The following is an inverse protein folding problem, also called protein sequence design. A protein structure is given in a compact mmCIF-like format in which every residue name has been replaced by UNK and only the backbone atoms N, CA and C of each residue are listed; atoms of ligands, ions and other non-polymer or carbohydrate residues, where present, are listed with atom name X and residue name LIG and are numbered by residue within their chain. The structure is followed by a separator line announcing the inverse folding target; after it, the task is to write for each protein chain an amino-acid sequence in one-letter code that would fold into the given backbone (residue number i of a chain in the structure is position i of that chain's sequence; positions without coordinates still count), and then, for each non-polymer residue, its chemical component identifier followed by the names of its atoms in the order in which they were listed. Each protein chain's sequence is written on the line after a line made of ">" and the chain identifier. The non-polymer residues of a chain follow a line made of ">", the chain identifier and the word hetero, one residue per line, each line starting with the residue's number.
data_IF_096087850851
#
_entry.id   IF_096087850851
#
_cell.length_a   1.000
_cell.length_b   1.000
_cell.length_c   1.000
_cell.angle_alpha   90.00
_cell.angle_beta   90.00
_cell.angle_gamma   90.00
#
_symmetry.space_group_name_H-M   'P 1'
#
loop_
_entity.id
_entity.type
_entity.pdbx_description
1 polymer ?
#
# COMPACT_ATOMS: atom_id res chain seq x y z
N UNK A 1 -8.95 -2.58 33.33
CA UNK A 1 -7.78 -2.63 32.57
C UNK A 1 -6.83 -3.38 32.56
N UNK A 2 -6.95 -3.53 30.83
CA UNK A 2 -5.81 -3.83 30.22
C UNK A 2 -4.65 -3.42 30.70
N UNK A 3 -3.72 -4.09 31.00
CA UNK A 3 -2.87 -4.04 31.88
C UNK A 3 -1.55 -2.64 30.96
N UNK A 4 -1.57 -1.72 32.08
CA UNK A 4 -0.80 -0.35 31.22
C UNK A 4 0.52 -0.91 31.11
N UNK A 5 1.13 -1.59 31.72
CA UNK A 5 2.25 -2.57 31.57
C UNK A 5 2.55 -3.52 30.68
N UNK A 6 1.48 -3.95 30.39
CA UNK A 6 0.82 -4.62 29.14
C UNK A 6 1.37 -4.14 27.74
N UNK A 7 0.56 -3.43 27.08
CA UNK A 7 0.50 -2.38 26.57
C UNK A 7 1.95 -1.85 26.62
N UNK A 8 2.47 -1.04 27.57
CA UNK A 8 4.24 -0.80 27.48
C UNK A 8 5.11 -1.75 26.89
N UNK A 9 4.79 -3.39 27.58
CA UNK A 9 5.52 -4.18 27.01
C UNK A 9 5.15 -4.46 24.96
N UNK A 10 4.47 -4.80 24.88
CA UNK A 10 3.57 -4.52 23.52
C UNK A 10 4.01 -3.39 23.07
N UNK A 11 4.24 -2.29 22.86
CA UNK A 11 4.91 -1.27 22.47
C UNK A 11 6.77 -1.21 22.41
N UNK A 12 7.01 -1.77 23.09
CA UNK A 12 8.65 -2.19 23.77
C UNK A 12 9.03 -3.05 22.41
N UNK A 13 8.11 -3.78 22.09
CA UNK A 13 8.08 -5.47 20.82
C UNK A 13 7.99 -4.78 19.59
N UNK A 14 7.46 -4.18 19.36
CA UNK A 14 7.24 -3.48 17.82
C UNK A 14 8.18 -3.12 17.30
N UNK A 15 8.92 -3.23 16.08
CA UNK A 15 9.58 -3.48 14.62
C UNK A 15 10.25 -1.85 15.17
N UNK A 16 12.00 -1.52 14.89
CA UNK A 16 12.31 -0.43 14.65
C UNK A 16 12.24 -0.31 12.81
N UNK A 17 10.71 -0.03 12.53
CA UNK A 17 10.79 0.44 11.21
C UNK A 17 9.49 1.40 10.91
N UNK A 18 9.82 1.53 9.52
CA UNK A 18 8.35 2.23 8.88
C UNK A 18 6.86 1.48 8.77
N UNK A 19 6.29 2.26 9.17
CA UNK A 19 5.03 1.80 8.81
C UNK A 19 3.88 2.41 9.65
N UNK A 20 2.63 1.96 9.76
CA UNK A 20 1.16 2.70 10.66
C UNK A 20 0.94 1.26 11.83
N UNK A 21 0.33 2.29 12.65
CA UNK A 21 -0.07 1.36 13.93
C UNK A 21 -1.05 1.84 14.02
N UNK A 22 -2.19 0.69 15.03
CA UNK A 22 -3.41 0.94 14.56
C UNK A 22 -3.61 1.22 16.90
N UNK A 23 -4.58 1.50 17.19
CA UNK A 23 -4.74 1.45 18.75
C UNK A 23 -6.12 0.89 19.20
N UNK A 24 -6.33 -0.16 19.45
CA UNK A 24 -7.60 -0.80 19.77
C UNK A 24 -8.49 -1.09 20.63
N UNK A 25 -9.65 -1.07 20.78
CA UNK A 25 -10.21 -1.05 21.90
C UNK A 25 -10.71 -2.82 21.54
N UNK A 26 -11.33 -3.21 23.34
CA UNK A 26 -12.10 -4.43 24.09
C UNK A 26 -12.58 -5.04 22.73
N UNK A 27 -13.64 -4.24 22.09
CA UNK A 27 -14.21 -5.09 20.89
C UNK A 27 -13.47 -5.04 19.88
N UNK A 28 -12.23 -5.01 19.39
CA UNK A 28 -11.28 -4.87 18.28
C UNK A 28 -11.93 -3.51 17.27
N UNK A 29 -12.03 -2.69 17.59
CA UNK A 29 -12.96 -1.47 17.09
C UNK A 29 -11.18 -0.80 17.17
N UNK A 30 -10.90 0.26 15.58
CA UNK A 30 -9.72 1.07 15.93
C UNK A 30 -10.03 2.58 16.19
N UNK A 31 -9.47 2.83 17.57
CA UNK A 31 -9.87 4.19 18.12
C UNK A 31 -9.07 4.98 17.29
N UNK A 32 -7.88 4.58 17.07
CA UNK A 32 -6.80 5.67 16.79
C UNK A 32 -5.33 4.67 15.59
N UNK A 33 -5.53 5.33 14.44
CA UNK A 33 -4.35 5.28 13.72
C UNK A 33 -3.64 6.48 13.74
N UNK A 34 -1.82 5.71 13.65
CA UNK A 34 -0.94 6.83 12.99
C UNK A 34 0.12 6.09 12.21
N UNK A 35 0.89 6.85 11.65
CA UNK A 35 2.68 6.30 11.07
C UNK A 35 3.32 6.90 11.69
N UNK A 36 4.85 6.32 11.47
CA UNK A 36 5.78 6.24 12.40
C UNK A 36 6.82 5.72 11.47
N UNK A 37 8.41 6.54 11.45
CA UNK A 37 9.53 5.99 10.59
C UNK A 37 10.04 4.65 11.51
N UNK A 38 9.86 4.23 12.97
CA UNK A 38 9.95 3.60 13.84
C UNK A 38 8.47 3.86 14.72
N UNK A 39 8.06 2.03 14.32
CA UNK A 39 6.75 2.23 15.33
C UNK A 39 7.04 1.71 16.64
N UNK A 40 8.28 0.84 16.79
CA UNK A 40 8.59 0.70 18.42
C UNK A 40 9.27 2.28 19.06
N UNK A 41 9.86 3.54 18.58
CA UNK A 41 9.89 4.54 19.37
C UNK A 41 8.86 5.65 19.39
N UNK A 42 7.86 5.29 18.25
CA UNK A 42 6.49 6.31 18.30
C UNK A 42 5.47 5.80 18.84
N UNK A 43 5.25 4.63 18.85
CA UNK A 43 4.63 3.87 19.79
C UNK A 43 4.37 4.42 21.16
N UNK A 44 5.98 3.52 21.91
CA UNK A 44 6.74 4.32 23.22
C UNK A 44 6.55 5.26 23.81
N UNK A 45 6.57 6.48 22.75
CA UNK A 45 6.42 7.96 23.16
C UNK A 45 4.92 8.30 23.54
N UNK A 46 4.03 7.39 23.28
CA UNK A 46 2.45 7.38 24.11
C UNK A 46 2.37 7.06 25.42
N UNK A 47 3.24 6.37 26.14
CA UNK A 47 3.34 5.95 27.48
C UNK A 47 4.24 6.93 28.00
N UNK A 48 4.81 8.09 27.96
CA UNK A 48 6.01 8.92 29.01
C UNK A 48 4.65 9.80 29.81
N UNK A 49 5.43 10.03 30.79
CA UNK A 49 5.32 10.45 32.07
C UNK A 49 4.20 11.54 31.86
N UNK A 50 4.66 12.59 31.33
CA UNK A 50 2.89 13.77 31.49
C UNK A 50 2.49 13.64 29.68
N UNK A 51 1.25 12.80 29.25
CA UNK A 51 1.34 12.55 27.93
C UNK A 51 -0.17 13.56 27.73
N UNK A 52 -0.19 14.41 26.68
CA UNK A 52 -1.70 15.12 26.01
C UNK A 52 -2.91 14.46 26.53
N UNK A 53 -3.57 15.68 26.93
CA UNK A 53 -5.41 15.04 26.88
C UNK A 53 -5.66 14.00 26.17
N UNK A 54 -5.15 13.98 24.57
CA UNK A 54 -5.96 13.30 23.77
C UNK A 54 -5.33 12.30 23.90
N UNK A 55 -3.91 11.94 23.99
CA UNK A 55 -3.07 10.53 23.99
C UNK A 55 -4.10 9.55 25.43
N UNK A 56 -4.05 10.37 26.60
CA UNK A 56 -4.21 9.85 27.99
C UNK A 56 -5.82 9.23 26.84
N UNK A 57 -6.74 9.66 26.57
CA UNK A 57 -7.93 9.34 25.91
C UNK A 57 -7.67 7.97 25.32
N UNK A 58 -7.03 8.10 23.85
CA UNK A 58 -6.25 6.73 23.53
C UNK A 58 -6.31 6.21 23.81
N UNK A 59 -4.79 5.79 25.17
CA UNK A 59 -4.48 4.65 26.11
C UNK A 59 -5.51 4.60 26.96
N UNK A 60 -6.95 4.96 27.52
CA UNK A 60 -7.79 4.72 28.33
C UNK A 60 -8.32 3.70 27.68
N UNK A 61 -9.04 3.87 26.20
CA UNK A 61 -9.93 3.23 25.56
C UNK A 61 -9.56 2.19 24.41
N UNK A 62 -7.47 1.63 24.98
CA UNK A 62 -7.04 0.91 24.34
C UNK A 62 -6.84 -0.30 25.03
N UNK A 63 -7.23 -1.47 24.39
CA UNK A 63 -6.52 -2.95 25.02
C UNK A 63 -5.82 -3.55 24.25
N UNK A 64 -5.36 -2.78 23.24
CA UNK A 64 -4.56 -3.95 22.01
C UNK A 64 -3.71 -2.95 20.85
N UNK A 65 -2.89 -3.09 20.44
CA UNK A 65 -1.52 -2.52 19.77
C UNK A 65 -1.19 -3.37 18.74
N UNK A 66 -1.60 -3.00 16.92
CA UNK A 66 -1.20 -3.37 15.90
C UNK A 66 -0.51 -2.38 15.27
N UNK A 67 -0.07 -3.46 14.45
CA UNK A 67 0.53 -2.57 12.77
C UNK A 67 0.87 -3.02 11.61
N UNK A 68 1.21 -2.02 10.61
CA UNK A 68 1.21 -2.93 9.13
C UNK A 68 2.90 -2.33 9.08
N UNK A 69 3.48 -3.13 8.24
CA UNK A 69 4.90 -2.28 7.70
C UNK A 69 5.01 -2.08 6.45
N UNK A 70 6.05 -1.12 6.59
CA UNK A 70 6.12 -0.40 5.13
C UNK A 70 7.42 -0.51 4.33
N UNK A 71 7.30 0.37 3.12
CA UNK A 71 9.17 0.63 3.17
C UNK A 71 9.77 1.95 3.02
N UNK A 72 8.68 2.70 3.25
CA UNK A 72 9.43 3.84 3.16
C UNK A 72 8.23 4.81 4.40
N UNK A 73 8.58 5.79 4.78
CA UNK A 73 7.76 6.83 5.71
C UNK A 73 6.79 7.69 4.65
N UNK A 74 6.55 7.87 3.29
CA UNK A 74 5.41 8.07 2.29
C UNK A 74 4.65 6.88 2.34
N UNK A 75 4.99 5.74 2.06
CA UNK A 75 4.00 4.21 1.77
C UNK A 75 3.01 4.56 2.87
N UNK A 76 3.85 4.50 4.67
CA UNK A 76 3.26 4.52 5.86
C UNK A 76 2.38 5.80 5.80
N UNK A 77 2.36 7.03 5.05
CA UNK A 77 1.50 7.89 4.75
C UNK A 77 0.46 7.84 4.51
N UNK A 78 0.59 7.28 2.78
CA UNK A 78 -0.46 6.73 1.99
C UNK A 78 -1.54 5.64 2.59
N UNK A 79 -0.18 4.38 3.09
CA UNK A 79 -1.35 3.62 3.78
C UNK A 79 -2.06 3.96 5.49
N UNK A 80 -1.65 5.05 6.19
CA UNK A 80 -2.47 5.47 7.07
C UNK A 80 -3.17 6.16 6.62
N UNK A 81 -3.63 6.95 5.39
CA UNK A 81 -4.77 7.30 4.90
C UNK A 81 -5.78 6.31 4.74
N UNK A 82 -5.67 5.48 4.35
CA UNK A 82 -5.93 5.05 3.52
C UNK A 82 -7.20 3.79 4.73
N UNK A 83 -6.33 3.61 5.90
CA UNK A 83 -7.45 2.91 6.85
C UNK A 83 -7.57 4.04 7.48
N UNK A 84 -7.40 5.33 7.92
CA UNK A 84 -8.39 6.12 8.77
C UNK A 84 -9.58 6.69 7.95
N UNK A 85 -9.34 7.07 6.72
CA UNK A 85 -10.41 6.81 5.67
C UNK A 85 -11.87 5.94 6.39
N UNK A 86 -11.45 4.75 5.62
CA UNK A 86 -12.07 3.87 5.75
C UNK A 86 -12.81 3.62 7.86
N UNK A 87 -11.83 3.43 8.62
CA UNK A 87 -12.38 2.95 10.17
C UNK A 87 -12.56 4.34 10.62
N UNK A 88 -12.55 5.44 10.10
CA UNK A 88 -13.45 7.16 10.62
C UNK A 88 -12.80 7.05 12.16
N UNK A 89 -11.17 6.50 12.72
CA UNK A 89 -11.58 6.11 14.37
C UNK A 89 -11.87 7.63 14.61
N UNK A 90 -12.25 7.46 16.21
CA UNK A 90 -13.15 8.45 17.01
C UNK A 90 -11.58 9.32 17.44
N UNK A 91 -10.77 9.46 17.50
CA UNK A 91 -9.14 10.33 17.85
C UNK A 91 -8.67 10.49 16.88
N UNK A 92 -8.96 10.41 15.50
CA UNK A 92 -8.45 11.12 14.13
C UNK A 92 -8.78 12.39 13.84
N UNK A 93 -8.93 13.16 14.48
CA UNK A 93 -9.17 14.80 14.28
C UNK A 93 -9.00 15.15 13.45
N UNK A 94 -7.41 15.24 12.87
CA UNK A 94 -6.45 15.80 11.75
C UNK A 94 -7.23 15.19 10.41
N UNK A 95 -7.85 14.22 10.28
CA UNK A 95 -7.84 13.35 9.20
C UNK A 95 -9.00 13.24 9.36
N UNK A 96 -10.07 13.22 10.04
CA UNK A 96 -12.04 13.83 9.55
C UNK A 96 -12.25 14.84 9.21
N UNK A 97 -11.46 15.89 9.00
CA UNK A 97 -11.43 16.68 7.91
C UNK A 97 -11.37 16.49 6.41
N UNK A 98 -12.24 16.44 6.13
CA UNK A 98 -12.37 15.85 4.19
C UNK A 98 -11.67 16.54 3.29
N UNK A 99 -10.28 16.92 3.69
CA UNK A 99 -9.47 17.34 3.05
C UNK A 99 -8.93 15.84 2.15
N UNK A 100 -9.51 15.19 1.53
CA UNK A 100 -9.48 14.31 0.81
C UNK A 100 -8.14 14.62 -0.50
N UNK A 101 -7.24 13.86 -0.88
CA UNK A 101 -6.39 14.09 -1.23
C UNK A 101 -6.18 14.71 -2.35
N UNK A 102 -5.43 15.53 -2.81
CA UNK A 102 -5.41 16.45 -3.94
C UNK A 102 -5.10 15.38 -5.46
N UNK A 103 -5.56 14.95 -6.25
CA UNK A 103 -5.60 14.70 -7.42
C UNK A 103 -5.61 15.34 -8.85
N UNK A 104 -4.83 15.06 -9.83
CA UNK A 104 -5.05 15.93 -10.71
C UNK A 104 -5.99 14.64 -11.77
N UNK A 105 -7.46 15.37 -12.10
CA UNK A 105 -8.29 14.62 -13.29
C UNK A 105 -7.88 14.94 -14.52
N UNK A 106 -8.19 14.29 -15.69
CA UNK A 106 -8.18 14.25 -16.65
C UNK A 106 -9.90 14.10 -17.27
N UNK A 107 -10.56 15.02 -17.40
CA UNK A 107 -11.86 14.33 -18.06
C UNK A 107 -12.00 13.47 -18.87
N UNK A 108 -13.19 12.80 -19.40
CA UNK A 108 -13.05 11.82 -20.17
C UNK A 108 -14.55 11.75 -20.94
N UNK A 109 -15.01 10.99 -22.27
CA UNK A 109 -16.36 11.17 -22.94
C UNK A 109 -16.40 12.93 -23.63
N UNK A 110 -15.46 13.82 -23.77
CA UNK A 110 -16.15 15.16 -24.70
C UNK A 110 -14.74 15.07 -25.59
N UNK A 111 -15.03 15.95 -26.46
CA UNK A 111 -14.13 15.98 -27.86
C UNK A 111 -12.85 16.20 -27.92
N UNK A 112 -12.68 17.64 -26.51
CA UNK A 112 -11.71 18.28 -26.25
C UNK A 112 -11.48 17.75 -24.30
N UNK A 113 -10.89 16.97 -23.91
CA UNK A 113 -10.48 16.47 -22.36
C UNK A 113 -10.07 17.57 -21.40
N UNK A 114 -10.41 18.03 -20.64
CA UNK A 114 -9.55 18.90 -19.74
C UNK A 114 -8.99 18.29 -18.51
N UNK A 115 -7.57 18.95 -18.37
CA UNK A 115 -7.02 18.64 -16.78
C UNK A 115 -7.52 19.58 -15.69
N UNK A 116 -7.87 19.20 -14.42
CA UNK A 116 -8.18 19.87 -13.34
C UNK A 116 -7.84 19.08 -11.81
N UNK A 117 -7.66 19.86 -11.13
CA UNK A 117 -7.27 19.91 -9.89
C UNK A 117 -8.28 19.21 -9.27
N UNK A 118 -8.49 18.02 -8.71
CA UNK A 118 -9.69 17.40 -8.15
C UNK A 118 -8.95 17.08 -6.42
N UNK A 119 -9.90 16.60 -5.46
CA UNK A 119 -9.66 16.49 -4.03
C UNK A 119 -10.68 15.07 -4.15
N UNK A 120 -11.86 14.71 -5.15
CA UNK A 120 -12.88 13.41 -4.89
C UNK A 120 -12.48 12.73 -6.19
N UNK A 121 -12.64 11.70 -6.53
CA UNK A 121 -12.09 10.52 -7.24
C UNK A 121 -13.90 10.31 -7.50
N UNK A 122 -14.47 10.44 -8.74
CA UNK A 122 -15.72 10.46 -9.11
C UNK A 122 -15.84 8.84 -10.01
N UNK A 123 -16.78 8.39 -9.95
CA UNK A 123 -17.03 7.19 -11.02
C UNK A 123 -17.30 7.86 -12.44
N UNK A 124 -17.05 8.71 -13.17
CA UNK A 124 -17.53 9.67 -14.24
C UNK A 124 -16.61 9.44 -15.21
N UNK A 125 -15.81 8.28 -15.74
CA UNK A 125 -15.16 7.55 -16.62
C UNK A 125 -14.13 8.62 -16.95
N UNK A 126 -13.91 9.80 -15.82
CA UNK A 126 -12.52 10.47 -15.61
C UNK A 126 -11.57 9.63 -14.95
N UNK A 127 -10.05 10.01 -15.76
CA UNK A 127 -8.76 9.71 -15.17
C UNK A 127 -8.36 10.37 -13.98
N UNK A 128 -8.00 9.97 -13.08
CA UNK A 128 -7.67 10.28 -11.64
C UNK A 128 -6.08 10.16 -11.59
N UNK A 129 -5.34 11.09 -11.37
CA UNK A 129 -3.94 10.92 -11.17
C UNK A 129 -3.68 11.40 -9.28
N UNK A 130 -3.13 10.43 -8.93
CA UNK A 130 -2.82 10.73 -7.52
C UNK A 130 -2.81 9.87 -6.52
N UNK A 131 -2.97 9.84 -5.16
CA UNK A 131 -2.73 10.84 -4.75
C UNK A 131 -1.68 11.72 -4.43
N UNK A 132 -1.77 13.04 -4.75
CA UNK A 132 -0.15 14.04 -4.43
C UNK A 132 -0.30 14.43 -2.96
N UNK A 133 1.04 14.35 -2.47
CA UNK A 133 1.01 14.80 -0.92
C UNK A 133 2.78 15.45 -1.33
N UNK A 134 2.82 16.80 -0.74
CA UNK A 134 1.87 17.83 -0.41
C UNK A 134 1.30 18.43 -1.71
N UNK A 135 -0.28 19.29 -1.74
CA UNK A 135 -0.84 19.57 -2.46
C UNK A 135 -0.52 20.41 -3.84
N UNK A 136 0.62 21.16 -3.18
CA UNK A 136 1.60 21.89 -4.65
C UNK A 136 1.76 20.98 -5.99
N UNK A 137 2.19 19.96 -5.46
CA UNK A 137 2.75 19.16 -6.63
C UNK A 137 1.47 18.34 -7.68
N UNK A 138 0.23 18.16 -7.16
CA UNK A 138 -1.06 18.04 -7.94
C UNK A 138 -0.89 18.93 -8.85
N UNK A 139 -0.51 20.86 -8.15
CA UNK A 139 -0.60 21.99 -9.09
C UNK A 139 0.33 21.74 -10.08
N UNK A 140 1.51 21.44 -9.64
CA UNK A 140 3.03 21.89 -10.51
C UNK A 140 2.89 20.38 -11.45
N UNK A 141 2.24 19.63 -11.28
CA UNK A 141 2.18 18.35 -12.21
C UNK A 141 1.12 18.61 -13.16
N UNK A 142 -0.06 19.16 -13.37
CA UNK A 142 -0.85 20.45 -14.17
C UNK A 142 -0.24 21.41 -14.52
N UNK A 143 0.44 22.62 -14.26
CA UNK A 143 1.60 23.19 -14.88
C UNK A 143 2.24 22.52 -15.70
N UNK A 144 2.89 22.22 -15.64
CA UNK A 144 3.83 20.62 -16.75
C UNK A 144 3.10 20.18 -17.31
N UNK A 145 1.85 19.30 -17.25
CA UNK A 145 0.73 19.15 -18.44
C UNK A 145 0.35 20.06 -19.34
N UNK A 146 -0.28 21.63 -18.40
CA UNK A 146 -0.55 22.37 -19.58
C UNK A 146 0.55 23.16 -20.57
N UNK A 147 1.96 23.38 -19.96
CA UNK A 147 3.21 23.84 -20.58
C UNK A 147 3.58 23.18 -21.61
N UNK A 148 3.65 21.37 -21.21
CA UNK A 148 4.50 20.50 -22.11
C UNK A 148 3.77 20.02 -23.23
N UNK A 149 2.40 19.78 -22.57
CA UNK A 149 1.58 18.71 -23.81
C UNK A 149 0.35 20.16 -24.05
N UNK A 150 0.18 21.16 -23.46
CA UNK A 150 -1.22 22.30 -24.18
C UNK A 150 -2.19 21.86 -23.71
N UNK A 151 -2.61 21.10 -23.04
CA UNK A 151 -4.07 20.38 -22.31
C UNK A 151 -4.87 21.40 -21.69
N UNK A 152 -5.64 21.56 -22.01
CA UNK A 152 -6.85 22.58 -21.38
C UNK A 152 -6.94 22.47 -20.02
N UNK A 153 -6.60 23.76 -19.38
CA UNK A 153 -7.18 23.65 -17.92
C UNK A 153 -8.10 24.91 -17.64
N UNK A 154 -9.04 25.18 -18.48
CA UNK A 154 -10.30 26.25 -18.32
C UNK A 154 -11.93 25.14 -17.83
N UNK A 155 -12.70 25.59 -17.15
CA UNK A 155 -13.64 25.31 -17.61
C UNK A 155 -14.56 25.36 -18.60
N UNK A 156 -15.35 23.75 -18.60
CA UNK A 156 -16.02 23.57 -19.77
C UNK A 156 -17.00 24.72 -20.15
N UNK A 157 -17.93 25.56 -19.45
CA UNK A 157 -18.42 26.58 -19.11
C UNK A 157 -18.14 27.82 -20.14
N UNK A 158 -16.44 28.03 -19.67
CA UNK A 158 -16.00 28.84 -20.26
C UNK A 158 -15.43 28.57 -21.61
N UNK A 159 -14.52 27.30 -21.44
CA UNK A 159 -14.63 26.88 -23.09
C UNK A 159 -15.50 26.49 -24.17
N UNK A 160 -16.67 26.15 -24.02
CA UNK A 160 -18.17 26.75 -24.74
C UNK A 160 -18.65 28.19 -25.37
N UNK A 161 -18.21 28.69 -24.55
CA UNK A 161 -18.46 30.25 -24.65
C UNK A 161 -17.52 31.07 -25.43
N UNK A 162 -16.21 30.87 -25.90
CA UNK A 162 -14.96 31.26 -25.96
C UNK A 162 -15.16 31.63 -27.68
N UNK A 163 -15.04 33.02 -28.00
CA UNK A 163 -14.80 33.30 -29.51
C UNK A 163 -12.99 33.84 -30.04
N UNK A 164 -12.45 34.25 -29.09
CA UNK A 164 -11.41 34.66 -29.08
C UNK A 164 -10.39 33.21 -28.00
N UNK A 165 -8.48 33.05 -28.83
CA UNK A 165 -8.19 32.72 -27.86
C UNK A 165 -7.49 33.42 -26.81
N UNK A 166 -7.48 33.01 -25.11
CA UNK A 166 -7.35 33.00 -24.09
C UNK A 166 -5.49 33.24 -23.85
N UNK A 167 -5.27 33.88 -22.91
CA UNK A 167 -4.46 33.88 -21.98
C UNK A 167 -3.00 33.23 -21.99
N UNK A 168 -3.84 31.53 -21.78
CA UNK A 168 -3.25 30.51 -21.49
C UNK A 168 -2.58 30.15 -23.05
N UNK A 169 -3.25 30.18 -23.99
CA UNK A 169 -2.62 30.14 -25.46
C UNK A 169 -1.55 31.23 -25.66
N UNK A 170 -1.43 32.42 -25.53
CA UNK A 170 -0.31 33.58 -25.69
C UNK A 170 0.62 32.85 -25.14
N UNK A 171 0.64 32.39 -23.51
CA UNK A 171 1.32 31.91 -22.84
C UNK A 171 2.17 30.21 -23.65
N UNK A 172 1.44 29.94 -24.28
CA UNK A 172 1.60 28.86 -24.69
C UNK A 172 1.36 27.36 -23.71
N UNK A 173 0.32 27.50 -22.89
CA UNK A 173 -0.06 26.68 -22.05
C UNK A 173 -1.29 25.98 -22.17
N UNK A 174 -2.09 26.24 -23.34
CA UNK A 174 -2.77 25.67 -24.02
C UNK A 174 -2.97 25.74 -25.62
N UNK A 175 -3.33 24.85 -26.44
CA UNK A 175 -3.05 24.74 -27.93
C UNK A 175 -4.88 25.19 -28.38
N UNK A 176 -5.34 26.22 -27.81
CA UNK A 176 -6.82 26.74 -27.59
C UNK A 176 -7.64 26.36 -28.22
N UNK A 177 -8.21 24.33 -28.61
CA UNK A 177 -9.12 23.66 -29.07
C UNK A 177 -10.49 24.62 -29.22
N UNK A 178 -10.91 25.87 -27.91
CA UNK A 178 -11.96 26.06 -27.82
C UNK A 178 -12.46 26.94 -29.39
N UNK A 179 -11.06 27.32 -30.36
CA UNK A 179 -11.39 28.46 -31.25
C UNK A 179 -10.46 27.74 -32.41
N UNK A 180 -11.07 26.34 -32.57
CA UNK A 180 -10.43 25.20 -33.54
C UNK A 180 -9.02 25.13 -34.15
N UNK A 181 -7.93 25.94 -33.29
CA UNK A 181 -6.72 26.29 -33.33
C UNK A 181 -5.94 25.13 -33.63
N UNK A 182 -6.38 23.69 -33.32
CA UNK A 182 -5.65 22.49 -33.59
C UNK A 182 -6.96 21.75 -33.91
N UNK A 183 -6.42 20.49 -34.79
CA UNK A 183 -7.70 19.80 -34.91
C UNK A 183 -7.84 18.42 -33.62
N UNK A 184 -9.24 18.26 -33.12
CA UNK A 184 -9.36 16.69 -32.76
C UNK A 184 -8.77 16.03 -31.77
N UNK A 185 -8.20 15.24 -33.42
CA UNK A 185 -7.39 13.93 -32.91
C UNK A 185 -6.08 14.57 -32.44
N UNK A 186 -4.94 15.67 -32.98
CA UNK A 186 -3.64 15.80 -32.54
C UNK A 186 -4.35 16.25 -31.20
N UNK A 187 -5.51 17.23 -30.40
CA UNK A 187 -5.22 17.53 -29.38
C UNK A 187 -5.33 15.94 -28.48
N UNK A 188 -6.24 14.71 -28.80
CA UNK A 188 -6.53 14.40 -28.12
C UNK A 188 -5.11 13.01 -27.73
N UNK A 189 -4.27 13.58 -29.24
CA UNK A 189 -3.03 12.58 -28.66
C UNK A 189 -2.18 13.70 -28.03
N UNK A 190 -1.93 14.85 -27.76
CA UNK A 190 -1.79 15.29 -26.98
C UNK A 190 -2.21 15.06 -25.55
N UNK A 191 -3.42 14.94 -24.82
CA UNK A 191 -4.22 14.05 -23.78
C UNK A 191 -3.58 13.11 -23.67
N UNK A 192 -3.01 12.31 -24.59
CA UNK A 192 -3.40 10.42 -24.47
C UNK A 192 -1.07 11.08 -24.01
N UNK A 193 -0.21 11.70 -24.58
CA UNK A 193 0.58 11.56 -24.12
C UNK A 193 0.93 12.64 -22.80
N UNK A 194 0.28 13.30 -22.38
CA UNK A 194 0.07 14.18 -20.91
C UNK A 194 -0.25 12.79 -19.86
N UNK A 195 -1.29 11.98 -20.09
CA UNK A 195 -1.86 10.88 -19.50
C UNK A 195 -0.42 9.88 -19.02
N UNK A 196 0.38 9.38 -20.42
CA UNK A 196 1.27 8.32 -20.27
C UNK A 196 2.50 9.47 -19.43
N UNK A 197 2.42 10.25 -19.79
CA UNK A 197 3.36 11.49 -18.30
C UNK A 197 3.11 11.38 -17.13
N UNK A 198 1.64 11.43 -16.95
CA UNK A 198 0.97 11.65 -15.57
C UNK A 198 1.59 9.81 -15.20
N UNK A 199 1.18 9.04 -15.72
CA UNK A 199 1.14 7.18 -15.28
C UNK A 199 2.76 7.20 -14.82
N UNK A 200 4.15 7.75 -15.49
CA UNK A 200 5.04 7.62 -15.07
C UNK A 200 5.93 6.85 -16.13
N UNK A 201 4.79 6.45 -17.25
CA UNK A 201 5.49 5.57 -18.42
C UNK A 201 6.48 6.15 -19.05
N UNK A 202 7.25 6.70 -18.67
CA UNK A 202 8.73 7.52 -19.50
C UNK A 202 8.75 7.09 -20.89
N UNK A 203 9.74 5.92 -20.66
CA UNK A 203 10.16 5.01 -21.56
C UNK A 203 9.25 4.84 -22.70
N UNK A 204 7.86 5.15 -22.69
CA UNK A 204 7.19 4.72 -23.80
C UNK A 204 6.99 6.18 -24.75
N UNK A 205 6.74 6.83 -23.65
CA UNK A 205 6.16 8.63 -24.34
C UNK A 205 7.57 8.91 -24.61
N UNK A 206 8.81 8.47 -24.42
CA UNK A 206 10.27 9.12 -25.03
C UNK A 206 10.42 8.33 -26.08
N UNK A 207 9.84 7.16 -26.17
CA UNK A 207 10.14 6.37 -27.53
C UNK A 207 8.73 7.51 -28.94
N UNK A 208 7.49 7.65 -27.84
CA UNK A 208 6.68 8.07 -29.01
C UNK A 208 7.31 9.53 -29.72
N UNK A 209 8.00 10.32 -28.32
CA UNK A 209 7.88 11.53 -29.01
C UNK A 209 9.58 11.56 -29.97
N UNK A 210 10.24 10.38 -29.62
CA UNK A 210 11.43 10.82 -30.39
C UNK A 210 11.16 9.64 -31.61
N UNK A 211 9.98 8.94 -32.17
CA UNK A 211 9.69 9.03 -33.50
C UNK A 211 8.72 10.08 -34.36
N UNK A 212 7.82 10.97 -33.56
CA UNK A 212 7.51 12.36 -33.92
C UNK A 212 9.16 13.24 -34.23
N UNK A 213 9.96 13.72 -33.62
CA UNK A 213 10.76 14.41 -33.64
C UNK A 213 11.39 14.11 -34.85
N UNK A 214 12.23 12.86 -35.40
CA UNK A 214 12.66 11.87 -36.30
C UNK A 214 11.60 12.13 -38.02
N UNK A 215 10.84 12.05 -37.47
CA UNK A 215 9.69 12.25 -38.53
C UNK A 215 9.57 13.99 -39.13
N UNK A 216 9.36 14.45 -38.30
CA UNK A 216 9.40 16.10 -38.12
C UNK A 216 10.62 16.60 -38.75
N UNK A 217 11.62 16.34 -38.22
CA UNK A 217 13.19 16.53 -38.88
C UNK A 217 13.00 15.75 -40.49
N UNK A 218 12.64 14.74 -40.58
CA UNK A 218 12.34 14.19 -41.58
C UNK A 218 11.81 15.15 -43.07
N UNK A 219 10.49 15.64 -42.44
CA UNK A 219 9.92 16.57 -43.35
C UNK A 219 9.91 17.85 -43.19
N UNK A 220 11.64 18.01 -42.76
CA UNK A 220 11.86 19.26 -43.08
C UNK A 220 11.69 20.84 -41.89
N UNK A 221 10.42 19.80 -41.04
CA UNK A 221 9.74 20.78 -39.97
C UNK A 221 10.50 20.77 -38.60
N UNK A 222 11.55 21.92 -38.54
CA UNK A 222 12.78 21.95 -37.75
C UNK A 222 12.19 23.11 -36.37
N UNK A 223 11.39 23.86 -36.89
CA UNK A 223 10.64 24.01 -35.40
C UNK A 223 9.50 23.16 -34.73
N UNK A 224 8.90 22.06 -35.82
CA UNK A 224 8.07 20.86 -34.41
C UNK A 224 9.28 19.93 -33.98
N UNK A 225 10.10 19.54 -34.94
CA UNK A 225 11.50 18.85 -33.91
C UNK A 225 11.93 19.10 -33.10
N UNK A 226 12.48 20.77 -32.96
CA UNK A 226 13.16 21.35 -32.01
C UNK A 226 12.10 21.05 -30.65
N UNK A 227 10.52 21.17 -30.51
CA UNK A 227 9.51 21.53 -29.98
C UNK A 227 9.56 19.97 -29.14
N UNK A 228 9.26 19.07 -29.98
CA UNK A 228 9.76 17.77 -29.52
C UNK A 228 11.30 17.26 -29.04
N UNK A 229 12.10 17.61 -29.66
CA UNK A 229 13.10 17.63 -28.42
C UNK A 229 13.31 18.05 -27.53
N UNK A 230 12.84 19.19 -27.19
CA UNK A 230 13.19 19.51 -25.74
C UNK A 230 12.09 19.56 -24.70
N UNK A 231 11.12 18.77 -25.14
CA UNK A 231 9.98 17.98 -24.63
C UNK A 231 10.70 16.50 -24.17
N UNK A 232 11.60 16.31 -24.95
CA UNK A 232 11.84 14.68 -24.77
C UNK A 232 13.22 15.06 -23.37
N UNK A 233 13.81 16.19 -23.53
CA UNK A 233 14.84 16.33 -22.22
C UNK A 233 14.24 16.91 -21.38
N UNK A 234 13.14 17.76 -21.39
CA UNK A 234 12.43 18.37 -19.99
C UNK A 234 12.24 16.72 -19.19
N UNK A 235 11.38 15.61 -20.02
CA UNK A 235 11.27 14.47 -19.52
C UNK A 235 12.37 13.57 -19.06
N UNK A 236 13.32 13.46 -20.05
CA UNK A 236 14.09 12.59 -19.47
C UNK A 236 14.58 13.56 -17.94
N UNK A 237 14.73 14.49 -17.51
CA UNK A 237 15.24 15.51 -16.67
C UNK A 237 14.12 14.89 -15.11
N UNK A 238 13.03 14.04 -15.93
CA UNK A 238 12.18 13.77 -14.65
C UNK A 238 12.09 12.47 -14.62
N UNK A 239 12.73 11.55 -15.24
CA UNK A 239 13.35 10.27 -15.13
C UNK A 239 13.54 9.55 -13.79
N UNK A 240 14.36 10.03 -12.74
CA UNK A 240 14.12 9.83 -11.52
C UNK A 240 13.52 10.11 -10.46
N UNK A 241 12.36 10.95 -10.72
CA UNK A 241 11.08 11.22 -9.69
C UNK A 241 10.17 9.77 -9.94
N UNK A 242 9.48 9.33 -9.10
CA UNK A 242 9.11 8.33 -8.98
C UNK A 242 7.29 8.84 -9.35
N UNK A 243 7.03 8.14 -10.88
CA UNK A 243 5.66 8.89 -11.32
C UNK A 243 4.63 8.82 -10.70
N UNK A 244 3.75 9.54 -10.89
CA UNK A 244 1.87 9.61 -10.07
C UNK A 244 1.42 8.59 -10.69
N UNK A 245 0.37 8.11 -10.15
CA UNK A 245 0.33 6.68 -9.94
C UNK A 245 -1.71 7.14 -10.63
N UNK A 246 -1.44 6.69 -11.97
CA UNK A 246 -3.00 6.46 -12.93
C UNK A 246 -3.86 5.75 -11.92
N UNK A 247 -5.08 6.24 -10.72
CA UNK A 247 -5.47 5.75 -10.23
C UNK A 247 -6.87 4.61 -11.14
N UNK A 248 -6.24 3.76 -12.14
CA UNK A 248 -7.08 2.97 -12.29
C UNK A 248 -8.01 2.14 -10.97
N UNK A 249 -8.96 2.37 -10.94
CA UNK A 249 -9.91 2.02 -9.71
C UNK A 249 -9.96 0.60 -10.13
N UNK A 250 -8.90 -0.33 -9.34
CA UNK A 250 -9.10 -1.43 -10.16
C UNK A 250 -8.74 -2.32 -8.39
N UNK A 251 -10.34 -3.52 -8.53
CA UNK A 251 -10.05 -4.75 -7.33
C UNK A 251 -9.19 -5.32 -7.45
N UNK A 252 -8.23 -5.51 -6.35
CA UNK A 252 -7.32 -6.47 -6.62
C UNK A 252 -6.94 -7.18 -5.28
N UNK A 253 -6.40 -7.83 -4.46
CA UNK A 253 -5.75 -8.64 -3.05
C UNK A 253 -4.64 -8.97 -3.48
N UNK A 254 -3.86 -8.50 -2.62
CA UNK A 254 -1.93 -8.60 -2.73
C UNK A 254 -1.56 -9.58 -1.67
N UNK A 255 -1.00 -10.64 -1.87
CA UNK A 255 -0.49 -11.86 -1.03
C UNK A 255 0.73 -11.77 -1.03
N UNK A 256 1.15 -12.05 -0.19
CA UNK A 256 2.64 -12.46 0.43
C UNK A 256 2.90 -13.66 1.50
N UNK A 257 3.68 -14.14 0.91
CA UNK A 257 4.20 -15.43 2.09
C UNK A 257 5.25 -15.20 2.68
N UNK A 258 5.71 -15.75 3.87
CA UNK A 258 6.78 -16.20 4.39
C UNK A 258 6.75 -17.52 5.00
N UNK A 259 8.06 -18.10 5.63
CA UNK A 259 7.94 -19.62 5.77
C UNK A 259 9.42 -19.52 7.12
N UNK A 260 9.28 -20.43 8.18
CA UNK A 260 10.28 -21.35 8.65
C UNK A 260 10.12 -22.45 8.26
N UNK A 261 11.32 -23.24 8.87
CA UNK A 261 11.21 -25.17 8.86
C UNK A 261 9.61 -25.85 9.08
N UNK A 262 8.63 -25.12 9.93
CA UNK A 262 7.63 -26.08 10.08
C UNK A 262 6.64 -25.21 9.96
N UNK A 263 6.67 -23.70 9.70
CA UNK A 263 5.47 -23.27 9.71
C UNK A 263 5.68 -21.91 8.07
N UNK A 264 4.36 -21.58 7.62
CA UNK A 264 4.13 -20.58 7.33
C UNK A 264 3.13 -19.48 7.15
N UNK A 265 3.33 -18.10 6.87
CA UNK A 265 2.55 -17.31 7.05
C UNK A 265 1.63 -16.73 5.98
N UNK A 266 0.67 -16.83 5.60
CA UNK A 266 0.15 -15.87 4.10
C UNK A 266 -0.73 -14.62 4.95
N UNK A 267 0.24 -13.62 3.94
CA UNK A 267 -0.58 -12.18 4.69
C UNK A 267 -1.44 -11.78 3.46
N UNK A 268 -2.68 -11.28 3.32
CA UNK A 268 -3.03 -10.89 2.12
C UNK A 268 -3.81 -9.22 2.73
N UNK A 269 -3.39 -8.58 1.85
CA UNK A 269 -3.95 -6.89 1.70
C UNK A 269 -5.33 -7.03 0.17
N UNK A 270 -6.62 -6.68 1.55
CA UNK A 270 -7.68 -6.09 0.28
C UNK A 270 -7.52 -4.87 -0.22
N UNK A 271 -7.27 -4.85 -1.67
CA UNK A 271 -7.56 -3.64 -2.15
C UNK A 271 -8.61 -3.27 -2.59
N UNK A 272 -9.33 -2.46 -2.49
CA UNK A 272 -10.54 -1.94 -3.53
C UNK A 272 -10.57 -0.71 -3.80
N UNK A 273 -10.86 0.05 -5.31
CA UNK A 273 -10.92 1.13 -5.88
C UNK A 273 -9.47 1.55 -5.38
N UNK A 274 -8.32 0.41 -5.85
CA UNK A 274 -7.01 1.16 -5.62
C UNK A 274 -6.74 1.59 -3.95
N UNK A 275 -7.73 1.06 -3.20
CA UNK A 275 -6.84 1.71 -1.57
C UNK A 275 -7.13 0.37 -1.15
N UNK A 276 -5.99 0.21 -0.73
CA UNK A 276 -5.98 -1.20 0.39
C UNK A 276 -7.34 -0.72 1.45
N UNK A 277 -7.89 -1.82 1.65
CA UNK A 277 -9.08 -1.60 3.02
C UNK A 277 -8.70 -2.35 4.27
N UNK A 278 -8.19 -4.08 4.20
CA UNK A 278 -8.00 -4.28 4.94
C UNK A 278 -6.83 -5.30 4.82
N UNK A 279 -6.50 -6.05 5.92
CA UNK A 279 -5.26 -7.37 5.67
C UNK A 279 -5.50 -8.59 6.72
N UNK A 280 -5.27 -9.65 5.75
CA UNK A 280 -5.58 -10.97 7.19
C UNK A 280 -4.26 -11.63 7.43
N UNK A 281 -3.90 -12.00 8.20
CA UNK A 281 -2.72 -12.95 7.99
C UNK A 281 -3.44 -14.38 8.83
N UNK A 282 -2.52 -15.56 8.16
CA UNK A 282 -2.94 -17.26 8.66
C UNK A 282 -1.50 -17.38 8.84
N UNK A 283 -1.32 -18.08 10.02
CA UNK A 283 -0.43 -19.38 10.15
C UNK A 283 -0.83 -20.21 9.97
N UNK A 284 -0.10 -21.62 8.94
CA UNK A 284 -0.37 -22.50 8.58
C UNK A 284 1.02 -23.56 8.82
N UNK A 285 0.68 -24.94 9.04
CA UNK A 285 1.75 -25.49 9.46
C UNK A 285 2.09 -26.26 7.99
N UNK A 286 3.05 -25.96 7.36
CA UNK A 286 4.27 -26.26 6.43
C UNK A 286 5.24 -26.70 6.55
N UNK A 287 5.69 -28.08 6.48
CA UNK A 287 6.72 -28.71 6.85
C UNK A 287 7.81 -28.23 5.25
N UNK A 288 8.83 -28.47 5.85
CA UNK A 288 10.06 -28.13 4.53
C UNK A 288 10.25 -29.22 3.43
N UNK A 289 9.38 -29.81 3.68
CA UNK A 289 9.36 -31.24 2.64
C UNK A 289 8.00 -30.48 1.32
N UNK A 290 6.90 -29.90 2.42
CA UNK A 290 5.87 -29.49 0.71
C UNK A 290 6.36 -27.78 0.40
N UNK A 291 6.51 -27.67 -0.95
CA UNK A 291 6.39 -26.19 -1.74
C UNK A 291 6.53 -25.53 -1.13
N UNK A 292 6.60 -24.32 -1.24
CA UNK A 292 5.69 -23.06 -1.17
C UNK A 292 4.31 -22.53 -2.61
N UNK A 293 4.94 -23.20 -3.55
CA UNK A 293 3.74 -23.41 -4.15
C UNK A 293 2.50 -24.02 -4.10
N UNK A 294 2.46 -25.29 -3.24
CA UNK A 294 1.57 -26.07 -2.41
C UNK A 294 0.93 -25.23 -1.66
N UNK A 295 2.13 -24.83 -0.72
CA UNK A 295 1.46 -24.55 0.25
C UNK A 295 0.44 -23.11 0.12
N UNK A 296 1.29 -22.13 -1.20
CA UNK A 296 0.25 -20.97 -1.33
C UNK A 296 -0.86 -21.45 -2.07
N UNK A 297 -1.09 -22.36 -2.89
CA UNK A 297 -2.27 -22.90 -3.91
C UNK A 297 -3.33 -23.41 -2.84
N UNK A 298 -3.07 -24.41 -1.74
CA UNK A 298 -3.81 -24.48 -0.58
C UNK A 298 -4.59 -23.88 0.15
N UNK A 299 -3.59 -22.61 1.00
CA UNK A 299 -4.25 -21.32 1.39
C UNK A 299 -4.86 -20.50 0.40
N UNK A 300 -4.83 -20.33 -0.76
CA UNK A 300 -5.28 -19.87 -1.65
C UNK A 300 -7.01 -20.20 -1.53
N UNK A 301 -6.78 -21.57 -2.07
CA UNK A 301 -8.13 -22.34 -2.63
C UNK A 301 -9.16 -22.31 -0.83
N UNK A 302 -8.38 -22.74 0.10
CA UNK A 302 -9.12 -22.69 1.56
C UNK A 302 -9.79 -20.66 1.58
N UNK A 303 -9.00 -20.06 1.48
CA UNK A 303 -9.02 -18.39 2.03
C UNK A 303 -10.70 -18.05 1.39
N UNK A 304 -10.37 -18.62 -0.13
CA UNK A 304 -11.48 -17.93 -1.44
C UNK A 304 -12.20 -18.84 -1.31
N UNK A 305 -12.65 -19.79 -0.26
CA UNK A 305 -14.10 -20.51 -0.03
C UNK A 305 -15.11 -19.67 0.58
N UNK A 306 -14.02 -18.85 1.43
CA UNK A 306 -14.84 -18.36 2.26
C UNK A 306 -14.90 -16.15 1.99
N UNK A 307 -14.35 -16.22 1.33
CA UNK A 307 -14.63 -15.11 0.55
C UNK A 307 -14.70 -14.73 -0.66
N UNK A 308 -14.89 -13.25 -0.92
CA UNK A 308 -15.22 -13.00 -2.35
C UNK A 308 -14.08 -12.65 -3.24
N UNK A 309 -13.34 -13.60 -4.32
CA UNK A 309 -12.32 -13.20 -4.55
C UNK A 309 -12.59 -12.31 -6.09
N UNK A 310 -11.58 -10.99 -5.82
CA UNK A 310 -11.24 -10.08 -6.61
C UNK A 310 -11.07 -10.51 -7.91
N UNK A 311 -11.01 -9.60 -9.10
CA UNK A 311 -11.02 -9.39 -10.64
C UNK A 311 -9.33 -10.17 -11.11
N UNK A 312 -8.73 -9.34 -9.82
CA UNK A 312 -7.19 -10.22 -9.99
C UNK A 312 -6.47 -10.30 -8.67
N UNK A 313 -5.63 -11.03 -8.90
CA UNK A 313 -4.51 -11.36 -7.15
C UNK A 313 -3.07 -11.84 -7.72
N UNK A 314 -2.42 -10.35 -7.17
CA UNK A 314 -1.06 -10.06 -6.85
C UNK A 314 -0.26 -11.27 -5.71
N UNK A 315 0.55 -11.75 -6.40
CA UNK A 315 1.36 -13.37 -5.98
C UNK A 315 2.97 -13.16 -5.63
N UNK A 316 3.41 -13.66 -4.49
CA UNK A 316 5.02 -13.37 -4.52
C UNK A 316 5.74 -14.13 -5.77
N UNK A 317 5.05 -15.72 -5.96
CA UNK A 317 5.37 -16.54 -6.97
C UNK A 317 3.97 -17.47 -7.65
N UNK A 318 4.01 -18.48 -8.48
CA UNK A 318 2.93 -18.89 -9.01
C UNK A 318 2.76 -20.28 -7.81
N UNK A 319 1.25 -20.05 -7.62
CA UNK A 319 0.89 -21.32 -6.73
C UNK A 319 0.95 -22.84 -7.65
N UNK A 320 0.63 -23.83 -7.09
CA UNK A 320 0.93 -25.37 -7.76
C UNK A 320 -0.49 -25.70 -8.56
N UNK A 321 -0.80 -26.09 -9.91
CA UNK A 321 -1.73 -26.24 -9.98
C UNK A 321 -2.35 -27.68 -9.57
N UNK A 322 -1.87 -28.04 -8.87
CA UNK A 322 -2.56 -29.50 -8.24
C UNK A 322 -3.41 -28.79 -7.01
N UNK A 323 -3.61 -27.97 -6.70
CA UNK A 323 -4.48 -27.66 -5.69
C UNK A 323 -5.69 -27.34 -5.95
N UNK A 324 -5.73 -27.10 -7.05
CA UNK A 324 -7.70 -27.31 -7.56
C UNK A 324 -7.96 -26.04 -7.04
N UNK A 325 -7.22 -24.86 -6.90
CA UNK A 325 -7.48 -23.28 -7.05
C UNK A 325 -7.98 -22.71 -8.54
N UNK A 326 -7.58 -23.56 -9.34
CA UNK A 326 -7.72 -22.89 -10.85
C UNK A 326 -8.81 -23.74 -10.67
N UNK A 327 -9.75 -24.46 -10.44
CA UNK A 327 -11.33 -24.75 -10.69
C UNK A 327 -12.15 -24.13 -9.74
N UNK A 328 -11.69 -24.06 -8.89
CA UNK A 328 -12.32 -23.13 -7.25
C UNK A 328 -13.17 -21.66 -7.83
N UNK A 329 -11.71 -20.82 -8.35
CA UNK A 329 -11.84 -19.48 -8.60
C UNK A 329 -12.36 -19.02 -10.17
N UNK A 330 -11.98 -20.28 -11.28
CA UNK A 330 -12.22 -20.29 -12.29
C UNK A 330 -11.59 -18.80 -13.00
N UNK A 331 -10.90 -19.72 -13.75
CA UNK A 331 -9.50 -18.59 -14.81
C UNK A 331 -10.49 -17.49 -15.75
N UNK A 332 -11.48 -17.41 -16.23
CA UNK A 332 -12.61 -16.47 -16.67
C UNK A 332 -12.88 -14.94 -16.01
N UNK A 333 -12.85 -15.70 -14.29
CA UNK A 333 -13.28 -14.08 -13.49
C UNK A 333 -12.12 -13.78 -12.74
N UNK A 334 -11.06 -14.32 -12.25
CA UNK A 334 -9.62 -13.98 -11.49
C UNK A 334 -8.74 -14.13 -12.21
N UNK A 335 -7.52 -13.22 -12.46
CA UNK A 335 -6.22 -13.10 -12.85
C UNK A 335 -5.58 -12.92 -12.35
N UNK A 336 -4.35 -14.32 -12.29
CA UNK A 336 -3.41 -14.35 -11.36
C UNK A 336 -2.17 -13.98 -11.73
N UNK A 337 -1.53 -12.91 -11.38
CA UNK A 337 -0.33 -11.87 -11.73
C UNK A 337 0.71 -12.18 -10.47
N UNK A 338 2.08 -12.45 -11.00
CA UNK A 338 3.50 -12.32 -10.58
C UNK A 338 4.06 -11.26 -11.39
N UNK A 339 3.98 -10.41 -10.30
CA UNK A 339 4.70 -8.63 -10.76
C UNK A 339 6.21 -9.02 -10.93
N UNK A 340 7.10 -8.76 -12.08
CA UNK A 340 7.99 -8.89 -11.69
C UNK A 340 9.67 -7.38 -11.22
N UNK A 341 8.45 -6.44 -11.64
CA UNK A 341 8.32 -4.94 -10.87
C UNK A 341 7.82 -4.05 -11.14
N UNK A 342 8.19 -2.74 -10.70
CA UNK A 342 6.83 -1.46 -10.40
C UNK A 342 6.47 -1.78 -9.56
N UNK A 343 5.29 -0.85 -9.87
CA UNK A 343 4.23 -0.67 -8.64
C UNK A 343 3.93 -2.38 -7.57
N UNK A 344 3.28 -3.14 -8.41
CA UNK A 344 2.42 -4.34 -8.34
C UNK A 344 3.59 -5.04 -7.60
N UNK A 345 4.82 -4.98 -7.78
CA UNK A 345 6.16 -6.09 -6.97
C UNK A 345 5.87 -5.42 -5.83
N UNK A 346 6.30 -3.76 -5.34
CA UNK A 346 6.12 -3.27 -3.87
C UNK A 346 5.17 -3.61 -3.16
N UNK A 347 3.99 -3.42 -3.58
CA UNK A 347 2.88 -4.27 -3.24
C UNK A 347 2.99 -5.53 -2.57
N UNK A 348 3.34 -6.52 -3.51
CA UNK A 348 4.02 -7.65 -3.05
C UNK A 348 5.16 -8.19 -2.21
N UNK A 349 6.08 -7.44 -2.42
CA UNK A 349 7.23 -7.07 -1.42
C UNK A 349 7.01 -6.69 0.71
N UNK A 350 5.41 -5.57 0.03
CA UNK A 350 5.14 -4.91 1.39
C UNK A 350 4.49 -6.04 2.29
N UNK A 351 3.43 -6.91 1.18
CA UNK A 351 2.74 -8.30 1.98
C UNK A 351 3.80 -9.26 2.02
N UNK A 352 4.72 -9.60 1.96
CA UNK A 352 6.12 -10.68 2.55
C UNK A 352 6.24 -9.71 3.33
N UNK A 353 7.15 -8.92 3.22
CA UNK A 353 7.23 -8.18 4.62
C UNK A 353 6.64 -8.04 5.71
N UNK A 354 4.99 -8.29 5.61
CA UNK A 354 4.00 -8.38 7.06
C UNK A 354 4.02 -10.05 7.37
N UNK A 355 3.65 -10.52 6.58
CA UNK A 355 3.79 -11.97 6.88
C UNK A 355 5.27 -12.62 7.21
N UNK A 356 6.59 -11.75 6.82
CA UNK A 356 8.30 -11.78 7.50
C UNK A 356 8.00 -11.61 9.01
N UNK A 357 7.04 -10.60 9.54
CA UNK A 357 7.10 -9.93 10.62
C UNK A 357 5.92 -10.79 11.84
N UNK A 358 4.94 -11.20 10.34
CA UNK A 358 4.02 -11.89 11.42
C UNK A 358 4.33 -13.42 12.05
N UNK A 359 5.35 -13.51 11.26
CA UNK A 359 6.17 -15.03 11.06
C UNK A 359 6.71 -14.77 12.97
N UNK A 360 7.66 -13.66 12.60
CA UNK A 360 8.42 -13.70 13.81
C UNK A 360 7.91 -13.65 14.95
N UNK A 361 6.77 -12.83 14.86
CA UNK A 361 6.22 -12.27 16.29
C UNK A 361 5.20 -13.87 16.87
N UNK A 362 4.86 -14.88 16.11
CA UNK A 362 4.22 -15.88 16.51
C UNK A 362 5.68 -16.94 16.56
N UNK A 363 7.09 -16.87 16.05
CA UNK A 363 7.99 -17.47 17.10
C UNK A 363 8.64 -17.04 17.88
N UNK A 364 8.07 -15.90 18.53
CA UNK A 364 8.58 -15.83 19.92
C UNK A 364 8.45 -16.42 20.95
N UNK A 365 7.11 -17.30 20.97
CA UNK A 365 7.11 -17.94 21.89
C UNK A 365 8.06 -19.32 21.56
N UNK A 366 9.03 -19.65 21.16
CA UNK A 366 9.50 -21.26 20.82
C UNK A 366 10.47 -20.59 21.73
N UNK A 367 11.53 -18.97 22.21
CA UNK A 367 12.36 -18.64 22.61
C UNK A 367 12.61 -19.33 23.92
N UNK A 368 11.54 -19.44 25.06
CA UNK A 368 11.44 -19.99 26.40
C UNK A 368 12.49 -20.84 26.18
N UNK A 369 11.98 -22.27 26.31
CA UNK A 369 13.11 -23.28 26.31
C UNK A 369 14.31 -23.15 25.46
N UNK A 370 14.49 -22.60 24.52
CA UNK A 370 15.91 -22.04 23.69
C UNK A 370 16.57 -21.74 24.77
N UNK A 371 16.06 -20.50 25.35
CA UNK A 371 16.47 -19.89 26.18
C UNK A 371 17.29 -20.86 27.49
N UNK A 372 16.09 -21.27 27.89
CA UNK A 372 16.26 -22.38 29.16
C UNK A 372 17.38 -23.44 28.83
N UNK A 373 17.37 -23.81 27.56
CA UNK A 373 18.25 -24.98 27.04
C UNK A 373 19.69 -24.10 27.00
N UNK A 374 20.10 -22.65 26.62
CA UNK A 374 20.83 -22.18 26.58
C UNK A 374 21.48 -21.44 28.33
N UNK A 375 20.54 -21.07 29.02
CA UNK A 375 20.86 -20.76 30.36
C UNK A 375 21.04 -22.47 31.49
N UNK A 376 20.52 -23.24 31.27
CA UNK A 376 21.08 -24.23 31.50
C UNK A 376 21.91 -25.36 31.16
N UNK A 377 22.20 -25.05 29.90
CA UNK A 377 23.58 -25.86 28.97
C UNK A 377 23.01 -27.14 28.53
N UNK A 378 21.70 -27.39 28.32
CA UNK A 378 21.22 -28.47 28.02
C UNK A 378 21.25 -28.84 26.65
N UNK A 379 21.73 -29.81 26.39
CA UNK A 379 22.30 -30.80 24.75
C UNK A 379 21.44 -30.30 23.84
N UNK A 380 19.79 -30.17 24.22
CA UNK A 380 18.64 -30.01 23.81
C UNK A 380 17.33 -29.75 24.02
N UNK A 381 16.53 -28.96 23.05
CA UNK A 381 15.57 -27.99 23.78
C UNK A 381 14.46 -28.72 24.76
N UNK A 382 14.65 -28.64 25.88
CA UNK A 382 13.67 -28.90 27.10
C UNK A 382 12.23 -29.18 26.42
N UNK A 383 11.97 -30.11 26.28
CA UNK A 383 10.19 -29.97 25.79
C UNK A 383 9.38 -30.89 26.81
N UNK A 384 9.93 -31.62 27.31
CA UNK A 384 8.88 -32.19 28.69
C UNK A 384 9.90 -31.31 29.72
N UNK A 385 9.43 -31.23 30.69
CA UNK A 385 9.35 -30.46 31.87
C UNK A 385 9.07 -30.77 33.43
N UNK A 386 9.31 -31.89 34.28
CA UNK A 386 8.74 -32.09 35.18
C UNK A 386 9.03 -31.26 36.07
N UNK A 387 8.17 -30.62 36.89
CA UNK A 387 8.05 -30.08 38.51
C UNK A 387 7.95 -30.69 39.83
N UNK A 388 8.54 -31.31 40.38
CA UNK A 388 8.57 -31.61 41.90
C UNK A 388 8.17 -30.65 42.84
N UNK A 389 6.85 -30.98 43.81
CA UNK A 389 6.75 -30.23 44.90
C UNK A 389 6.45 -30.48 45.89
N UNK A 390 7.41 -31.15 47.17
CA UNK A 390 7.74 -31.90 48.21
C UNK A 390 7.33 -31.27 49.60
N UNK A 391 6.51 -31.08 49.80
CA UNK A 391 5.90 -30.36 50.81
C UNK A 391 6.08 -31.60 52.14
N UNK A 392 6.92 -30.87 53.48
CA UNK A 392 6.37 -31.80 54.88
C UNK A 392 6.76 -30.71 55.49
N UNK A 393 5.95 -31.57 57.03
CA UNK A 393 6.16 -30.30 57.87
C UNK A 393 7.05 -31.38 59.14
N UNK A 394 7.76 -30.74 58.75
CA UNK A 394 9.40 -30.87 60.29
C UNK A 394 9.80 -33.01 59.78
N UNK A 395 9.81 -33.10 58.79
CA UNK A 395 9.96 -34.56 58.33
C UNK A 395 8.73 -35.18 58.82
N UNK A 396 8.08 -34.96 58.63
CA UNK A 396 6.53 -36.22 58.76
C UNK A 396 5.76 -35.71 58.08
N UNK A 397 4.74 -36.45 57.28
CA UNK A 397 3.78 -36.71 56.33
C UNK A 397 3.96 -35.68 55.16
N UNK A 398 5.04 -36.18 54.29
CA UNK A 398 5.36 -35.78 52.97
C UNK A 398 4.66 -36.01 52.03
N UNK A 399 3.91 -34.92 51.37
CA UNK A 399 3.39 -34.79 49.86
C UNK A 399 3.74 -34.61 49.28
N UNK A 400 3.83 -35.30 47.86
CA UNK A 400 4.12 -34.56 46.79
C UNK A 400 3.41 -34.64 45.52
N UNK A 401 3.87 -33.03 44.85
CA UNK A 401 3.10 -33.34 43.41
C UNK A 401 3.80 -32.57 42.57
N UNK A 402 3.81 -33.44 41.38
CA UNK A 402 3.91 -33.88 40.35
C UNK A 402 3.75 -32.57 38.92
N UNK A 403 3.44 -31.57 38.60
CA UNK A 403 3.68 -31.01 37.50
C UNK A 403 4.33 -30.91 36.01
N UNK A 404 3.59 -31.68 35.14
CA UNK A 404 4.37 -31.99 33.82
C UNK A 404 4.04 -30.97 32.53
N UNK A 405 4.97 -30.28 32.15
CA UNK A 405 4.98 -29.51 30.60
C UNK A 405 5.64 -30.12 29.94
N UNK A 406 4.59 -29.51 28.33
CA UNK A 406 4.88 -30.35 27.35
C UNK A 406 5.03 -29.26 26.44
N UNK A 407 6.29 -29.20 25.55
CA UNK A 407 6.45 -28.01 24.39
C UNK A 407 6.61 -26.57 25.41
N UNK A 408 6.51 -26.59 26.39
CA UNK A 408 6.45 -24.75 26.84
C UNK A 408 5.15 -24.84 28.25
#
# INVERSE_FOLDING_TARGET
>A
MADYDELKARAAELPAKPGIYFFKNAAGEVVYIGKARSLRDRVRSYFLTNPDFKVRNILRETTDIDFILTGSEKEAAFLENNYVQQHQPRFNLRLKDDKSFPYVKVTAGEAYPGIYFSRRVEDDGSRYFGPFSPAHRARSSIHLVNKHFLVRGCEDAVFRNRKRPCLEYELKLCSAPCVKYIPEQDYRENVENACLFLEGRMPELSRTLKAKMERAAGEEDFEEAARWRDLLRTIEDYRDRPGTISVALEDQDVVGLARDDRRAVVYVFFMRKGKIRNSAARLIEAPAVVPDADTLGEFLADFYRDHEAPPRLLLPFPPSEKTGLQALLGWAKVRLLVPRGGKNRKLVDMAVRNAESYLREQTKDVKPLEELKAVLGLPGVPRWIEGFDISNTGGRESVGSLIVFKDG
#
